data_IF_666762591481
#
_entry.id   IF_666762591481
#
_cell.length_a   1.000
_cell.length_b   1.000
_cell.length_c   1.000
_cell.angle_alpha   90.00
_cell.angle_beta   90.00
_cell.angle_gamma   90.00
#
_symmetry.space_group_name_H-M   'P 1'
#
loop_
_entity.id
_entity.type
_entity.pdbx_description
1 polymer ?
#
# COMPACT_ATOMS: atom_id res chain seq x y z
N UNK A 1 21.53 -18.87 22.46
CA UNK A 1 21.00 -17.95 21.67
C UNK A 1 21.06 -16.84 21.07
N UNK A 2 21.85 -16.50 20.26
CA UNK A 2 22.23 -15.02 20.28
C UNK A 2 21.17 -13.92 19.44
N UNK A 3 20.91 -13.28 19.95
CA UNK A 3 20.22 -12.51 19.45
C UNK A 3 20.84 -11.32 18.72
N UNK A 4 20.32 -11.89 17.50
CA UNK A 4 20.63 -10.99 15.90
C UNK A 4 20.16 -9.35 16.14
N UNK A 5 21.49 -8.72 15.91
CA UNK A 5 21.14 -7.11 15.66
C UNK A 5 19.94 -7.22 14.35
N UNK A 6 19.42 -6.31 15.28
CA UNK A 6 18.13 -5.46 14.44
C UNK A 6 18.37 -4.41 13.68
N UNK A 7 17.67 -3.64 12.88
CA UNK A 7 17.75 -2.57 12.46
C UNK A 7 17.90 -1.19 13.19
N UNK A 8 17.18 -1.18 13.99
CA UNK A 8 17.52 -0.51 15.32
C UNK A 8 19.21 -0.27 15.69
N UNK A 9 19.73 -1.46 15.90
CA UNK A 9 21.02 -1.51 16.89
C UNK A 9 21.96 -1.23 15.51
N UNK A 10 21.81 -1.46 14.12
CA UNK A 10 22.44 -1.35 12.65
C UNK A 10 22.15 0.38 12.74
N UNK A 11 21.40 0.98 12.75
CA UNK A 11 20.76 1.97 13.06
C UNK A 11 21.57 3.18 13.85
N UNK A 12 22.28 2.39 15.32
CA UNK A 12 23.06 3.22 16.04
C UNK A 12 24.54 2.93 15.93
N UNK A 13 25.10 1.98 15.40
CA UNK A 13 26.64 1.01 15.72
C UNK A 13 26.63 0.15 14.31
N UNK A 14 26.77 0.81 13.16
CA UNK A 14 26.89 -0.01 12.29
C UNK A 14 28.17 -0.95 12.14
N UNK A 15 29.26 -0.13 12.45
CA UNK A 15 30.65 -0.50 12.37
C UNK A 15 31.02 -2.06 13.45
N UNK A 16 30.39 -2.17 14.63
CA UNK A 16 30.44 -3.00 15.93
C UNK A 16 29.79 -4.18 15.01
N UNK A 17 28.92 -4.02 14.19
CA UNK A 17 28.27 -5.45 13.97
C UNK A 17 28.61 -6.41 12.35
N UNK A 18 29.61 -5.67 12.23
CA UNK A 18 30.13 -6.37 10.59
C UNK A 18 30.85 -7.91 11.26
N UNK A 19 30.61 -8.82 10.04
CA UNK A 19 30.50 -9.76 10.21
C UNK A 19 30.25 -10.50 11.10
N UNK A 20 28.55 -10.00 11.71
CA UNK A 20 27.74 -10.76 12.56
C UNK A 20 26.35 -10.73 11.58
N UNK A 21 25.85 -11.93 11.89
CA UNK A 21 24.14 -11.84 11.23
C UNK A 21 23.30 -11.55 11.87
N UNK A 22 22.70 -10.76 10.69
CA UNK A 22 21.66 -9.81 11.10
C UNK A 22 20.26 -10.65 10.86
N UNK A 23 18.75 -10.01 11.22
CA UNK A 23 17.52 -9.94 10.78
C UNK A 23 16.49 -8.85 11.19
N UNK A 24 16.66 -8.47 9.17
CA UNK A 24 15.96 -7.00 9.55
C UNK A 24 14.68 -6.99 8.73
N UNK A 25 13.65 -5.91 8.33
CA UNK A 25 13.04 -5.66 7.77
C UNK A 25 13.33 -4.19 6.80
N UNK A 26 13.21 -3.80 6.17
CA UNK A 26 13.27 -3.00 4.95
C UNK A 26 12.33 -2.88 3.52
N UNK A 27 11.53 -1.82 3.20
CA UNK A 27 11.02 -1.11 2.18
C UNK A 27 12.46 -1.09 0.91
N UNK A 28 12.16 -1.77 -0.27
CA UNK A 28 12.58 -1.70 -1.54
C UNK A 28 12.87 -0.57 -1.79
N UNK A 29 13.53 0.46 -2.14
CA UNK A 29 13.76 1.47 -2.75
C UNK A 29 14.12 1.55 -4.46
N UNK A 30 15.05 0.25 -4.26
CA UNK A 30 15.88 0.08 -6.13
C UNK A 30 16.02 -1.29 -6.34
N UNK A 31 16.42 -1.52 -7.15
CA UNK A 31 16.50 -3.15 -7.43
C UNK A 31 17.60 -3.61 -8.11
N UNK A 32 18.20 -2.43 -8.81
CA UNK A 32 19.29 -2.77 -9.77
C UNK A 32 20.19 -1.34 -8.79
N UNK A 33 21.75 -1.67 -8.16
CA UNK A 33 21.29 -2.90 -7.13
C UNK A 33 20.24 -2.85 -6.08
N UNK A 34 20.14 -3.71 -5.70
CA UNK A 34 18.98 -3.90 -4.69
C UNK A 34 19.32 -3.37 -3.34
N UNK A 35 18.42 -2.30 -3.43
CA UNK A 35 18.62 -1.17 -1.84
C UNK A 35 17.68 -0.92 -1.68
N UNK A 36 17.71 -0.99 0.17
CA UNK A 36 16.22 -1.46 0.84
C UNK A 36 16.79 -0.22 2.20
N UNK A 37 15.57 0.11 2.28
CA UNK A 37 15.17 1.26 3.80
C UNK A 37 14.74 0.70 4.62
N UNK A 38 15.45 0.23 5.50
CA UNK A 38 15.04 0.31 7.26
C UNK A 38 14.55 1.29 7.73
N UNK A 39 13.61 1.33 8.70
CA UNK A 39 13.58 2.09 9.18
C UNK A 39 13.53 2.17 10.76
N UNK A 40 14.11 2.78 11.31
CA UNK A 40 15.22 2.69 13.16
C UNK A 40 14.37 3.76 13.76
N UNK A 41 14.37 3.50 15.30
CA UNK A 41 14.10 4.43 15.83
C UNK A 41 12.30 4.90 15.83
N UNK A 42 12.25 6.55 15.59
CA UNK A 42 11.57 7.55 15.52
C UNK A 42 11.26 8.05 14.54
N UNK A 43 11.15 7.43 13.11
CA UNK A 43 10.94 8.00 11.77
C UNK A 43 12.36 8.37 11.04
N UNK A 44 13.70 7.58 11.85
CA UNK A 44 14.71 7.57 11.57
C UNK A 44 15.27 6.43 9.90
N UNK A 45 16.21 6.58 8.82
CA UNK A 45 16.00 5.68 8.10
C UNK A 45 17.68 5.20 7.64
N UNK A 46 17.84 4.41 7.61
CA UNK A 46 19.32 3.07 7.26
C UNK A 46 18.86 2.75 5.61
N UNK A 47 19.67 3.35 4.95
CA UNK A 47 19.94 2.62 3.47
C UNK A 47 20.84 1.20 3.55
N UNK A 48 20.42 0.22 3.14
CA UNK A 48 21.30 -0.80 3.60
C UNK A 48 21.12 -1.53 1.75
N UNK A 49 22.54 -1.85 1.24
CA UNK A 49 22.59 -2.38 -0.43
C UNK A 49 22.60 -4.19 0.36
N UNK A 50 21.53 -5.07 -0.82
CA UNK A 50 21.58 -6.03 -0.51
C UNK A 50 22.36 -7.07 -1.31
N UNK A 51 23.31 -7.80 -1.38
CA UNK A 51 23.44 -8.68 -2.06
C UNK A 51 23.72 -9.75 -1.98
N UNK A 52 23.25 -11.22 -3.03
CA UNK A 52 23.13 -12.80 -3.18
C UNK A 52 21.99 -12.75 -3.01
N UNK A 53 21.17 -12.20 -2.69
CA UNK A 53 19.53 -12.10 -2.92
C UNK A 53 19.11 -12.33 -4.01
N UNK A 54 18.81 -13.71 -4.48
CA UNK A 54 18.41 -14.09 -5.74
C UNK A 54 16.84 -14.16 -5.34
N UNK A 55 16.29 -12.80 -5.86
CA UNK A 55 14.69 -12.54 -5.67
C UNK A 55 14.08 -11.39 -6.31
N UNK A 56 13.10 -11.69 -7.02
CA UNK A 56 12.38 -10.27 -7.77
C UNK A 56 11.53 -9.96 -6.89
N UNK A 57 12.59 -8.65 -6.29
CA UNK A 57 12.28 -7.39 -5.39
C UNK A 57 11.57 -6.30 -6.41
N UNK A 58 10.17 -6.12 -6.07
CA UNK A 58 9.82 -5.03 -6.72
C UNK A 58 10.24 -3.77 -5.90
N UNK A 59 9.74 -2.45 -6.31
CA UNK A 59 9.86 -1.40 -5.76
C UNK A 59 8.58 -0.97 -4.86
N UNK A 60 8.83 -0.92 -3.36
CA UNK A 60 7.69 -0.32 -2.59
C UNK A 60 7.77 -1.61 -2.19
N UNK A 61 7.86 -3.17 -2.06
CA UNK A 61 7.75 -4.16 -1.54
C UNK A 61 8.62 -4.15 -0.40
N UNK A 62 7.77 -4.81 0.82
CA UNK A 62 8.91 -4.76 2.33
C UNK A 62 9.37 -6.30 2.14
N UNK A 63 10.39 -6.01 2.60
CA UNK A 63 11.53 -6.89 1.80
C UNK A 63 12.20 -7.60 3.63
N UNK A 64 11.82 -9.01 4.17
CA UNK A 64 12.84 -9.14 5.30
C UNK A 64 14.21 -9.59 4.75
N UNK A 65 14.69 -9.26 5.49
CA UNK A 65 16.32 -10.23 5.41
C UNK A 65 16.98 -10.47 6.46
N UNK A 66 17.78 -12.02 6.03
CA UNK A 66 18.73 -12.10 6.84
C UNK A 66 19.84 -12.93 6.57
N UNK A 67 20.95 -11.96 6.74
CA UNK A 67 22.20 -11.66 6.21
C UNK A 67 23.07 -11.54 7.10
N UNK A 68 24.16 -11.65 6.58
CA UNK A 68 25.70 -11.16 7.16
C UNK A 68 26.07 -9.96 6.97
N UNK A 69 26.24 -8.96 8.17
CA UNK A 69 26.89 -7.64 7.72
C UNK A 69 27.85 -7.40 7.23
N UNK A 70 28.30 -6.66 6.22
CA UNK A 70 29.34 -6.21 5.41
C UNK A 70 29.86 -5.08 5.90
N UNK A 71 30.94 -4.75 5.06
CA UNK A 71 31.19 -3.05 4.98
C UNK A 71 30.34 -2.52 4.24
N UNK A 72 30.98 -1.16 4.00
CA UNK A 72 30.43 0.02 3.35
C UNK A 72 28.56 -0.15 3.37
N UNK A 73 27.71 -0.56 4.26
CA UNK A 73 26.45 -0.77 4.12
C UNK A 73 25.93 -1.41 3.58
N UNK A 74 26.97 -3.18 3.36
CA UNK A 74 26.30 -3.65 2.56
C UNK A 74 26.15 -5.20 3.41
N UNK A 75 24.60 -5.75 3.33
CA UNK A 75 24.45 -6.91 3.58
C UNK A 75 24.26 -7.76 3.05
N UNK A 76 25.06 -9.28 2.86
CA UNK A 76 25.34 -10.15 2.00
C UNK A 76 23.83 -11.03 2.84
N UNK A 77 23.01 -11.41 1.67
CA UNK A 77 21.55 -12.39 2.34
C UNK A 77 22.02 -13.32 2.24
N UNK A 78 21.74 -14.23 3.28
CA UNK A 78 21.62 -15.55 3.28
C UNK A 78 20.15 -16.16 3.03
N UNK A 79 19.11 -15.79 3.34
CA UNK A 79 17.60 -15.78 3.67
C UNK A 79 17.31 -14.87 3.38
N UNK A 80 16.32 -14.20 2.16
CA UNK A 80 15.50 -13.12 2.11
C UNK A 80 14.05 -13.45 1.01
N UNK A 81 13.01 -12.80 1.71
CA UNK A 81 11.60 -12.96 1.41
C UNK A 81 10.88 -11.83 1.07
N UNK A 82 10.37 -11.59 -0.05
CA UNK A 82 9.22 -10.29 -0.38
C UNK A 82 8.24 -10.56 0.26
N UNK A 83 7.62 -9.12 0.64
CA UNK A 83 6.22 -8.95 1.16
C UNK A 83 5.62 -8.65 0.18
N UNK A 84 4.67 -8.74 -0.79
CA UNK A 84 4.11 -7.69 -1.92
C UNK A 84 3.16 -6.68 -1.23
N UNK A 85 3.55 -5.49 -1.22
CA UNK A 85 2.80 -4.11 -0.76
C UNK A 85 1.00 -3.94 -1.82
N UNK A 86 1.40 -5.56 -2.69
CA UNK A 86 0.12 -5.01 -3.78
C UNK A 86 -1.21 -5.44 -2.99
N UNK A 87 -1.06 -6.29 -1.74
CA UNK A 87 -2.09 -6.26 -0.88
C UNK A 87 -3.30 -5.32 -0.51
N UNK A 88 -2.23 -3.96 0.23
CA UNK A 88 -3.21 -3.36 0.53
C UNK A 88 -3.97 -2.42 -0.43
N UNK A 89 -3.88 -2.30 -1.47
CA UNK A 89 -4.58 -1.53 -3.02
C UNK A 89 -5.65 -2.65 -3.49
N UNK A 90 -5.40 -3.49 -3.39
CA UNK A 90 -6.69 -4.49 -3.78
C UNK A 90 -7.42 -4.44 -2.47
N UNK A 91 -7.39 -4.46 -0.75
CA UNK A 91 -8.06 -4.34 0.01
C UNK A 91 -8.95 -2.79 0.11
N UNK A 92 -7.91 -1.92 -0.54
CA UNK A 92 -8.33 -0.69 -0.18
C UNK A 92 -9.07 -0.30 -1.75
N UNK A 93 -9.13 -0.99 -2.75
CA UNK A 93 -10.19 -0.87 -4.00
C UNK A 93 -11.61 -1.60 -3.42
N UNK A 94 -11.39 -3.25 -3.11
CA UNK A 94 -12.59 -4.13 -2.84
C UNK A 94 -13.69 -2.84 -1.81
N UNK A 95 -12.67 -2.21 -0.43
CA UNK A 95 -13.26 -1.35 0.63
C UNK A 95 -14.26 -0.22 -0.04
N UNK A 96 -13.20 0.53 -1.12
CA UNK A 96 -14.13 1.37 -1.28
C UNK A 96 -15.18 1.20 -2.94
N UNK A 97 -15.00 -0.33 -3.07
CA UNK A 97 -16.21 0.28 -4.01
C UNK A 97 -17.18 -0.41 -3.18
N UNK A 98 -17.43 -1.40 -1.72
CA UNK A 98 -17.89 -1.51 -0.88
C UNK A 98 -18.98 -0.82 -0.23
N UNK A 99 -18.16 0.26 -0.10
CA UNK A 99 -18.43 1.92 0.39
C UNK A 99 -19.28 2.66 -0.26
N UNK A 100 -18.95 2.49 -1.53
CA UNK A 100 -19.47 3.33 -2.74
C UNK A 100 -21.22 2.71 -2.92
N UNK A 101 -21.22 1.44 -3.01
CA UNK A 101 -21.84 0.31 -3.40
C UNK A 101 -22.82 0.74 -2.58
N UNK A 102 -22.75 0.81 -1.20
CA UNK A 102 -23.66 0.97 0.23
C UNK A 102 -24.19 2.47 0.51
N UNK A 103 -23.08 3.23 -0.33
CA UNK A 103 -23.47 5.09 -0.36
C UNK A 103 -24.62 4.83 -1.02
N UNK A 104 -24.65 3.90 -2.60
CA UNK A 104 -25.43 4.63 -3.68
C UNK A 104 -26.70 3.43 -3.14
N UNK A 105 -27.10 2.20 -2.53
CA UNK A 105 -28.16 1.72 -1.87
C UNK A 105 -28.80 2.78 -0.99
N UNK A 106 -28.24 3.65 -0.22
CA UNK A 106 -28.41 4.08 1.11
C UNK A 106 -29.11 5.33 0.02
N UNK A 107 -28.69 6.13 -0.70
CA UNK A 107 -28.99 7.46 -1.51
C UNK A 107 -30.39 6.76 -2.68
N UNK A 108 -30.53 5.50 -3.13
CA UNK A 108 -31.47 5.47 -3.62
C UNK A 108 -32.32 4.35 -2.89
N UNK A 109 -32.25 4.08 -1.54
CA UNK A 109 -32.99 3.91 -0.52
C UNK A 109 -34.09 4.66 -0.12
N UNK A 110 -33.01 5.43 0.39
CA UNK A 110 -33.98 6.83 1.47
C UNK A 110 -33.04 8.20 0.60
N UNK A 111 -34.00 9.08 1.02
CA UNK A 111 -33.95 10.28 0.65
C UNK A 111 -33.40 11.02 1.94
N UNK A 112 -32.14 11.49 1.52
CA UNK A 112 -31.50 12.40 2.84
C UNK A 112 -31.93 13.86 1.96
N UNK A 113 -33.00 13.96 3.31
CA UNK A 113 -33.46 15.75 2.86
C UNK A 113 -32.57 16.61 4.01
N UNK A 114 -31.09 17.10 3.24
CA UNK A 114 -30.45 17.98 3.83
C UNK A 114 -30.45 19.01 4.12
N UNK A 115 -31.65 19.66 3.82
CA UNK A 115 -32.72 20.87 4.48
C UNK A 115 -33.33 20.40 6.12
N UNK A 116 -33.42 19.30 6.15
CA UNK A 116 -33.80 18.75 7.76
C UNK A 116 -33.06 18.02 8.38
N UNK A 117 -32.07 17.54 7.81
CA UNK A 117 -31.86 16.46 8.20
C UNK A 117 -32.24 15.11 8.60
N UNK A 118 -33.12 14.81 8.03
CA UNK A 118 -34.03 13.47 7.93
C UNK A 118 -34.14 12.34 7.25
N UNK A 119 -33.84 11.44 7.88
CA UNK A 119 -33.93 10.31 6.62
C UNK A 119 -35.53 9.35 6.00
N UNK A 120 -35.95 10.05 5.24
CA UNK A 120 -37.36 9.46 4.71
C UNK A 120 -37.24 8.38 4.14
N UNK A 121 -37.49 7.03 4.32
CA UNK A 121 -38.07 5.83 3.21
C UNK A 121 -38.56 5.92 2.17
N UNK A 122 -38.06 6.08 1.14
CA UNK A 122 -38.95 6.25 -0.80
C UNK A 122 -39.88 5.27 -0.32
N UNK A 123 -40.81 5.55 -0.61
CA UNK A 123 -42.19 4.99 -1.17
C UNK A 123 -42.06 4.02 -2.97
N UNK A 124 -41.51 5.12 -3.30
CA UNK A 124 -41.47 4.97 -4.85
C UNK A 124 -39.82 4.33 -5.38
N UNK A 125 -39.64 3.20 -5.82
CA UNK A 125 -37.83 3.20 -6.44
C UNK A 125 -38.14 3.63 -7.49
N UNK A 126 -36.74 4.85 -7.91
CA UNK A 126 -36.33 5.13 -9.17
C UNK A 126 -35.93 4.06 -10.11
N UNK A 127 -36.85 4.22 -10.79
CA UNK A 127 -36.58 3.24 -12.36
C UNK A 127 -35.19 4.55 -13.16
N UNK A 128 -34.14 3.56 -13.41
CA UNK A 128 -32.72 4.06 -14.62
C UNK A 128 -33.85 4.59 -16.01
N UNK A 129 -35.27 4.23 -16.28
CA UNK A 129 -35.94 5.03 -17.56
C UNK A 129 -36.03 6.24 -18.06
N UNK A 130 -35.74 7.31 -16.63
CA UNK A 130 -36.11 8.80 -16.13
C UNK A 130 -35.00 9.59 -16.57
N UNK A 131 -33.73 8.55 -16.87
CA UNK A 131 -32.22 9.22 -17.36
C UNK A 131 -32.22 9.38 -18.46
N UNK A 132 -32.91 9.00 -19.75
CA UNK A 132 -32.69 8.58 -21.20
C UNK A 132 -33.28 9.98 -22.16
N UNK A 133 -33.94 10.63 -21.28
CA UNK A 133 -34.92 11.62 -22.27
C UNK A 133 -34.35 12.94 -22.73
N UNK A 134 -33.46 13.05 -22.01
CA UNK A 134 -32.56 14.98 -22.27
C UNK A 134 -31.61 14.47 -23.16
N UNK A 135 -31.61 13.81 -24.38
CA UNK A 135 -30.52 13.92 -25.65
C UNK A 135 -31.23 13.51 -27.01
N UNK A 136 -32.59 14.18 -26.90
CA UNK A 136 -33.49 14.29 -28.34
C UNK A 136 -34.29 15.31 -28.30
N UNK A 137 -33.53 16.37 -28.21
CA UNK A 137 -34.41 18.15 -28.73
C UNK A 137 -32.96 19.02 -29.54
N UNK A 138 -32.54 18.59 -29.99
CA UNK A 138 -31.35 19.36 -30.89
C UNK A 138 -31.13 19.01 -32.51
N UNK A 139 -32.20 18.69 -33.27
CA UNK A 139 -32.31 18.47 -34.73
C UNK A 139 -33.56 18.43 -35.01
N UNK A 140 -34.02 19.15 -36.19
CA UNK A 140 -35.36 19.77 -36.89
C UNK A 140 -35.96 20.97 -36.25
N UNK A 141 -36.17 21.93 -36.59
CA UNK A 141 -36.60 22.14 -38.27
C UNK A 141 -36.12 23.48 -38.50
N UNK A 142 -35.31 24.25 -39.17
CA UNK A 142 -35.23 25.14 -40.53
C UNK A 142 -35.96 24.44 -41.26
N UNK A 143 -37.30 25.70 -41.42
CA UNK A 143 -37.86 25.97 -42.99
C UNK A 143 -38.66 26.79 -42.53
#
# INVERSE_FOLDING_TARGET
MGAYPSESELGTEYDVWIGEETSLTGTVVETEPLTIVAEYGTGEKLRLQIVGADLDAQRGDSLVVFGVVEEDHTIRALNAYTTPASNYLYMYVVSFLAGVWVLGRLIRTWRLDCENWSLEPRTTPLKVSDISIWSQKTEQHDA
#
